data_IF_410733670893
#
_entry.id   IF_410733670893
#
_cell.length_a   1.000
_cell.length_b   1.000
_cell.length_c   1.000
_cell.angle_alpha   90.00
_cell.angle_beta   90.00
_cell.angle_gamma   90.00
#
_symmetry.space_group_name_H-M   'P 1'
#
loop_
_entity.id
_entity.type
_entity.pdbx_description
1 polymer ?
#
# COMPACT_ATOMS: atom_id res chain seq x y z
N UNK A 1 39.16 0.42 -19.08
CA UNK A 1 37.75 -0.09 -19.33
C UNK A 1 36.54 0.29 -17.75
N UNK A 2 35.92 1.44 -18.40
CA UNK A 2 35.13 2.38 -17.38
C UNK A 2 35.41 3.13 -15.97
N UNK A 3 35.24 4.64 -16.22
CA UNK A 3 35.19 5.42 -15.18
C UNK A 3 34.46 5.50 -13.96
N UNK A 4 35.53 5.45 -12.79
CA UNK A 4 34.67 5.44 -11.26
C UNK A 4 34.33 6.89 -11.33
N UNK A 5 32.81 6.95 -12.21
CA UNK A 5 32.34 8.77 -11.61
C UNK A 5 31.12 8.91 -11.59
N UNK A 6 30.36 7.70 -11.15
CA UNK A 6 28.64 8.15 -11.11
C UNK A 6 28.93 7.18 -9.83
N UNK A 7 28.93 7.42 -8.57
CA UNK A 7 27.21 7.17 -7.77
C UNK A 7 26.69 8.23 -7.13
N UNK A 8 27.93 9.27 -6.85
CA UNK A 8 27.22 10.08 -5.26
C UNK A 8 26.17 10.91 -5.81
N UNK A 9 25.47 11.41 -7.32
CA UNK A 9 24.49 11.50 -8.22
C UNK A 9 23.08 11.25 -7.38
N UNK A 10 23.51 9.72 -8.03
CA UNK A 10 22.58 8.79 -7.61
C UNK A 10 21.94 8.41 -6.61
N UNK A 11 23.20 8.20 -5.94
CA UNK A 11 22.64 8.26 -3.94
C UNK A 11 22.14 9.16 -3.50
N UNK A 12 22.41 10.59 -3.94
CA UNK A 12 21.81 12.03 -3.42
C UNK A 12 20.18 11.71 -4.05
N UNK A 13 19.66 11.33 -5.34
CA UNK A 13 18.26 11.40 -5.51
C UNK A 13 17.47 10.29 -5.17
N UNK A 14 17.91 9.13 -4.88
CA UNK A 14 17.83 7.90 -4.21
C UNK A 14 17.44 8.36 -2.44
N UNK A 15 18.47 9.19 -2.02
CA UNK A 15 18.39 9.68 -0.27
C UNK A 15 16.91 11.09 -0.58
N UNK A 16 16.85 12.00 -1.29
CA UNK A 16 15.70 13.10 -1.58
C UNK A 16 14.44 11.87 -1.51
N UNK A 17 14.27 10.75 -2.30
CA UNK A 17 13.09 10.69 -2.73
C UNK A 17 12.90 9.63 -1.76
N UNK A 18 13.61 8.76 -0.60
CA UNK A 18 13.47 8.06 0.85
C UNK A 18 13.09 8.97 1.89
N UNK A 19 13.55 10.31 1.66
CA UNK A 19 13.38 11.52 2.62
C UNK A 19 11.92 12.51 2.54
N UNK A 20 11.50 12.26 1.56
CA UNK A 20 10.06 12.93 1.01
C UNK A 20 9.50 11.85 1.25
N UNK A 21 9.23 10.79 0.75
CA UNK A 21 8.30 9.31 1.38
C UNK A 21 8.34 8.91 2.93
N UNK A 22 9.44 9.34 3.60
CA UNK A 22 9.40 8.82 5.09
C UNK A 22 9.01 10.77 5.66
N UNK A 23 8.10 10.94 5.51
CA UNK A 23 7.33 11.98 6.57
C UNK A 23 6.44 11.01 7.23
N UNK A 24 6.67 10.51 8.58
CA UNK A 24 5.85 10.38 9.55
C UNK A 24 6.34 8.37 9.63
N UNK A 25 6.97 8.06 10.48
CA UNK A 25 7.06 6.64 11.06
C UNK A 25 5.43 5.91 11.93
N UNK A 26 4.43 5.60 10.68
CA UNK A 26 3.16 6.26 11.31
C UNK A 26 2.07 6.42 10.28
N UNK A 27 2.44 7.19 9.28
CA UNK A 27 1.66 7.98 8.02
C UNK A 27 1.35 7.00 7.13
N UNK A 28 0.22 6.75 6.44
CA UNK A 28 0.53 6.77 5.29
C UNK A 28 1.08 7.11 3.63
N UNK A 29 1.59 6.35 3.01
CA UNK A 29 1.89 7.45 1.79
C UNK A 29 0.78 7.31 0.78
N UNK A 30 0.84 8.45 -0.51
CA UNK A 30 0.53 8.53 -1.62
C UNK A 30 0.36 7.20 -2.51
N UNK A 31 1.83 6.88 -2.80
CA UNK A 31 2.09 5.61 -3.21
C UNK A 31 1.57 4.51 -3.03
N UNK A 32 1.51 4.36 -1.53
CA UNK A 32 1.02 3.00 -0.70
C UNK A 32 -0.80 3.19 -0.79
N UNK A 33 -1.36 4.20 -1.21
CA UNK A 33 -2.77 4.10 -1.66
C UNK A 33 -2.67 3.60 -3.09
N UNK A 34 -2.26 4.68 -4.04
CA UNK A 34 -2.35 4.38 -5.28
C UNK A 34 -2.13 2.97 -5.55
N UNK A 35 -1.21 2.25 -4.97
CA UNK A 35 -0.69 0.71 -5.17
C UNK A 35 -1.88 -0.28 -4.77
N UNK A 36 -2.21 0.00 -3.55
CA UNK A 36 -3.51 -0.28 -2.63
C UNK A 36 -5.20 -0.60 -3.89
N UNK A 37 -5.23 1.10 -4.37
CA UNK A 37 -6.16 1.23 -5.27
C UNK A 37 -6.06 0.42 -6.85
N UNK A 38 -5.17 0.43 -6.99
CA UNK A 38 -4.53 -0.41 -8.24
C UNK A 38 -4.71 -1.97 -8.02
N UNK A 39 -3.94 -2.35 -7.48
CA UNK A 39 -3.91 -3.86 -7.15
C UNK A 39 -5.09 -4.69 -6.52
N UNK A 40 -5.60 -3.94 -5.31
CA UNK A 40 -6.92 -4.56 -4.88
C UNK A 40 -8.03 -3.93 -5.63
N UNK A 41 -7.90 -3.70 -7.00
CA UNK A 41 -9.16 -2.36 -7.57
C UNK A 41 -10.67 -3.43 -7.22
N UNK A 42 -10.43 -4.57 -7.59
CA UNK A 42 -11.05 -5.71 -7.92
C UNK A 42 -12.39 -5.82 -6.56
N UNK A 43 -11.42 -6.33 -5.86
CA UNK A 43 -12.66 -6.33 -4.09
C UNK A 43 -12.75 -4.95 -4.06
N UNK A 44 -12.36 -4.02 -3.88
CA UNK A 44 -12.48 -2.73 -3.27
C UNK A 44 -13.50 -1.85 -4.27
N UNK A 45 -14.44 -2.57 -5.16
CA UNK A 45 -15.48 -1.63 -5.98
C UNK A 45 -16.68 -1.81 -4.91
N UNK A 46 -17.43 -1.04 -4.99
CA UNK A 46 -18.93 -0.85 -4.21
C UNK A 46 -19.52 -2.28 -4.96
N UNK A 47 -19.58 -2.50 -6.29
CA UNK A 47 -19.94 -4.22 -6.59
C UNK A 47 -19.37 -4.62 -7.09
N UNK A 48 -17.96 -4.72 -6.13
CA UNK A 48 -17.05 -5.62 -6.59
C UNK A 48 -17.31 -7.72 -5.68
N UNK A 49 -16.87 -8.12 -5.87
CA UNK A 49 -16.98 -9.43 -5.32
C UNK A 49 -16.94 -9.35 -4.14
N UNK A 50 -17.12 -10.50 -3.33
CA UNK A 50 -17.52 -10.67 -1.70
C UNK A 50 -16.49 -11.56 -1.60
N UNK A 51 -15.63 -12.31 -2.47
CA UNK A 51 -14.46 -12.96 -2.08
C UNK A 51 -13.69 -11.98 -1.33
N UNK A 52 -12.87 -12.92 -0.87
CA UNK A 52 -11.12 -12.34 -0.42
C UNK A 52 -10.24 -12.76 -1.49
N UNK A 53 -9.24 -11.80 -2.24
CA UNK A 53 -7.86 -11.93 -2.17
C UNK A 53 -7.33 -13.11 -1.70
N UNK A 54 -6.85 -13.64 -2.27
CA UNK A 54 -5.17 -14.73 -2.04
C UNK A 54 -4.51 -14.26 -1.35
N UNK A 55 -4.30 -14.36 0.28
CA UNK A 55 -2.66 -13.82 0.74
C UNK A 55 -1.61 -13.84 -0.08
N UNK A 56 -1.26 -14.32 -0.93
CA UNK A 56 0.16 -14.24 -1.32
C UNK A 56 -0.46 -13.47 -2.73
N UNK A 57 -1.76 -13.16 -3.06
CA UNK A 57 -2.13 -11.88 -3.96
C UNK A 57 -1.25 -10.59 -3.82
N UNK A 58 -0.76 -10.02 -4.93
CA UNK A 58 -0.62 -8.94 -4.86
C UNK A 58 -1.13 -7.57 -4.02
N UNK A 59 -2.65 -7.51 -4.27
CA UNK A 59 -3.34 -6.95 -3.57
C UNK A 59 -2.93 -7.11 -1.41
N UNK A 60 -2.86 -8.75 -1.22
CA UNK A 60 -2.47 -8.26 -0.30
C UNK A 60 -1.30 -8.27 0.24
N UNK A 61 -0.43 -8.14 -0.51
CA UNK A 61 1.27 -7.57 -0.48
C UNK A 61 0.79 -6.49 0.13
N UNK A 62 0.33 -5.65 -0.73
CA UNK A 62 0.22 -4.65 -1.02
C UNK A 62 -0.24 -3.86 0.53
N UNK A 63 -1.67 -4.41 0.70
CA UNK A 63 -2.45 -3.64 2.09
C UNK A 63 -1.46 -4.59 3.43
N UNK A 64 -0.39 -6.06 3.25
CA UNK A 64 0.84 -6.02 4.20
C UNK A 64 1.91 -4.67 4.51
N UNK A 65 1.82 -4.37 3.45
CA UNK A 65 3.21 -3.08 3.82
C UNK A 65 2.47 -2.00 4.34
N UNK A 66 1.03 -1.42 4.74
CA UNK A 66 0.48 -0.58 5.30
C UNK A 66 1.25 -0.43 7.38
N UNK A 67 1.38 0.52 7.11
CA UNK A 67 1.86 0.41 8.68
C UNK A 67 0.80 0.06 9.73
N UNK A 68 0.86 -0.79 10.58
CA UNK A 68 0.03 -1.52 11.62
C UNK A 68 -1.28 -1.87 10.94
N UNK A 69 -1.35 -2.55 9.97
CA UNK A 69 -2.56 -2.71 8.62
C UNK A 69 -3.33 -1.73 9.07
N UNK A 70 -3.32 -0.85 9.39
CA UNK A 70 -4.22 0.48 10.17
C UNK A 70 -4.83 0.97 8.29
N UNK A 71 -6.10 0.98 7.72
CA UNK A 71 -6.15 1.16 6.39
C UNK A 71 -6.62 2.48 6.78
N UNK A 72 -7.17 3.13 8.10
CA UNK A 72 -7.86 4.52 7.94
C UNK A 72 -6.40 5.81 7.28
N UNK A 73 -5.30 5.52 7.40
CA UNK A 73 -4.46 6.50 6.46
C UNK A 73 -4.58 6.41 4.82
N UNK A 74 -4.95 5.19 4.66
CA UNK A 74 -5.00 4.67 2.73
C UNK A 74 -6.51 5.28 3.14
N UNK A 75 -7.42 5.89 3.54
CA UNK A 75 -8.73 5.88 3.61
C UNK A 75 -9.02 7.45 3.35
N UNK A 76 -8.17 8.31 4.43
CA UNK A 76 -7.87 9.44 4.53
C UNK A 76 -7.31 9.87 2.90
N UNK A 77 -6.56 9.12 2.33
CA UNK A 77 -5.83 10.20 1.50
C UNK A 77 -6.52 9.71 -0.15
N UNK A 78 -7.63 8.93 -0.15
CA UNK A 78 -8.61 8.75 -1.03
C UNK A 78 -8.73 10.08 -2.28
N UNK A 79 -8.27 10.17 -3.09
CA UNK A 79 -8.71 11.19 -3.91
C UNK A 79 -10.38 11.23 -4.78
N UNK A 80 -10.83 12.09 -4.39
CA UNK A 80 -12.59 12.64 -4.96
C UNK A 80 -12.91 11.16 -6.03
N UNK A 81 -11.80 10.97 -6.65
CA UNK A 81 -12.05 10.25 -8.10
C UNK A 81 -12.09 8.23 -7.37
N UNK A 82 -11.82 8.38 -6.64
CA UNK A 82 -11.30 7.30 -5.77
C UNK A 82 -12.58 7.02 -4.67
N UNK A 83 -13.11 7.81 -4.52
CA UNK A 83 -14.28 7.77 -3.86
C UNK A 83 -15.46 6.77 -3.88
N UNK A 84 -15.34 6.23 -5.47
CA UNK A 84 -16.18 5.02 -6.28
C UNK A 84 -16.12 3.63 -5.32
N UNK A 85 -14.66 3.75 -4.36
CA UNK A 85 -14.35 2.37 -3.50
C UNK A 85 -15.34 2.27 -2.40
N UNK A 86 -15.30 1.27 -2.11
CA UNK A 86 -16.29 0.58 -0.70
C UNK A 86 -15.20 0.57 0.36
N UNK A 87 -15.15 1.82 1.39
CA UNK A 87 -14.48 1.70 2.32
C UNK A 87 -14.57 0.75 3.65
N UNK A 88 -15.54 0.16 3.23
CA UNK A 88 -16.12 -1.31 4.38
C UNK A 88 -14.76 -1.95 4.17
N UNK A 89 -14.77 -2.27 2.50
CA UNK A 89 -14.01 -3.56 2.03
C UNK A 89 -12.54 -3.16 1.98
N UNK A 90 -12.22 -1.76 2.51
CA UNK A 90 -10.46 -1.67 2.13
C UNK A 90 -10.64 -1.63 3.52
N UNK A 91 -11.28 -1.37 4.46
CA UNK A 91 -10.81 -1.68 5.92
C UNK A 91 -11.13 -3.54 6.60
N UNK A 92 -11.49 -4.36 5.94
CA UNK A 92 -11.59 -5.45 5.92
C UNK A 92 -10.41 -6.00 4.96
N UNK A 93 -9.98 -6.21 4.41
CA UNK A 93 -8.47 -6.46 3.67
C UNK A 93 -7.62 -6.27 4.70
N UNK A 94 -7.56 -5.42 5.38
CA UNK A 94 -6.40 -5.18 6.34
C UNK A 94 -6.74 -6.15 7.23
N UNK A 95 -8.05 -5.50 8.16
CA UNK A 95 -8.32 -6.59 9.51
C UNK A 95 -8.44 -8.41 9.34
N UNK A 96 -9.29 -8.68 7.89
CA UNK A 96 -9.30 -9.99 8.42
C UNK A 96 -9.08 -10.51 6.83
N UNK A 97 -9.11 -10.32 5.86
CA UNK A 97 -8.63 -11.36 4.99
C UNK A 97 -6.92 -11.11 4.89
N UNK A 98 -6.12 -9.94 4.67
CA UNK A 98 -4.76 -10.03 4.27
C UNK A 98 -3.78 -10.02 5.62
N UNK A 99 -4.89 -9.93 6.75
CA UNK A 99 -4.28 -10.12 8.18
C UNK A 99 -3.24 -11.66 8.45
N UNK A 100 -1.76 -11.14 8.64
CA UNK A 100 -1.28 -12.41 9.20
C UNK A 100 -1.71 -13.37 9.72
N UNK A 101 -2.18 -14.26 9.61
CA UNK A 101 -2.26 -15.54 10.32
C UNK A 101 -1.37 -15.38 11.10
N UNK A 102 -1.15 -15.46 12.84
CA UNK A 102 -0.46 -15.61 13.82
C UNK A 102 -0.24 -17.37 13.27
N UNK A 103 0.99 -17.64 12.61
CA UNK A 103 1.23 -19.53 12.72
C UNK A 103 1.50 -19.08 14.29
N UNK A 104 1.32 -19.52 15.48
CA UNK A 104 2.16 -19.74 16.60
C UNK A 104 3.13 -20.93 16.10
N UNK A 105 4.12 -20.84 15.41
CA UNK A 105 5.06 -21.28 16.08
C UNK A 105 6.00 -21.66 17.06
#
# INVERSE_FOLDING_TARGET
MLPAKVPIIFLLVCAIAFSLGQIGAGDCTIDQRDKITQDCREYIKLKGPVTAPSYDDECCVAIRAVPNLDMECIIRLLSNKQKKYDVGKIRRLGSVFCHPHLVMT
#
